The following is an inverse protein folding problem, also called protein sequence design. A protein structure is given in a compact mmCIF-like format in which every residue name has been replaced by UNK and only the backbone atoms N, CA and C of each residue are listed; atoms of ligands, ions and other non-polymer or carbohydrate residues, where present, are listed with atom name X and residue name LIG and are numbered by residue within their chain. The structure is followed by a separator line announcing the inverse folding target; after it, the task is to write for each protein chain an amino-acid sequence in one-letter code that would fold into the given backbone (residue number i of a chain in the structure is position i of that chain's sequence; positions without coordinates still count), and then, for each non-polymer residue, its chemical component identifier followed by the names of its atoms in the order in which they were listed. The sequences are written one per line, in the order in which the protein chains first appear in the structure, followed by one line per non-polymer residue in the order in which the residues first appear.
data_IF_821388884298
#
_entry.id   IF_821388884298
#
_cell.length_a   1.000
_cell.length_b   1.000
_cell.length_c   1.000
_cell.angle_alpha   90.00
_cell.angle_beta   90.00
_cell.angle_gamma   90.00
#
_symmetry.space_group_name_H-M   'P 1'
#
loop_
_entity.id
_entity.type
_entity.pdbx_description
1 polymer ?
#
# COMPACT_ATOMS: atom_id res chain seq x y z
N UNK A 1 -16.81 -21.98 26.13
CA UNK A 1 -15.77 -22.49 25.41
C UNK A 1 -15.63 -21.87 23.69
N UNK A 2 -15.74 -20.52 23.13
CA UNK A 2 -15.56 -20.04 22.05
C UNK A 2 -13.87 -20.76 21.62
N UNK A 3 -14.04 -21.41 20.62
CA UNK A 3 -12.33 -22.01 19.72
C UNK A 3 -13.02 -20.64 18.25
N UNK A 4 -11.18 -20.05 18.93
CA UNK A 4 -10.57 -19.21 18.05
C UNK A 4 -10.46 -19.63 16.77
N UNK A 5 -11.07 -18.71 15.96
CA UNK A 5 -11.12 -19.43 14.34
C UNK A 5 -9.37 -18.95 13.80
N UNK A 6 -8.63 -19.71 13.37
CA UNK A 6 -7.70 -19.62 12.66
C UNK A 6 -7.77 -18.18 11.79
N UNK A 7 -7.11 -16.84 11.81
CA UNK A 7 -6.81 -16.03 11.21
C UNK A 7 -6.21 -16.80 10.02
N UNK A 8 -7.22 -16.89 8.83
CA UNK A 8 -6.59 -17.21 7.38
C UNK A 8 -5.65 -15.68 6.80
N UNK A 9 -4.38 -15.55 6.53
CA UNK A 9 -4.27 -14.64 6.38
C UNK A 9 -4.22 -14.51 4.64
N UNK A 10 -5.15 -12.82 4.21
CA UNK A 10 -5.23 -12.48 2.73
C UNK A 10 -3.82 -12.29 2.06
N UNK A 11 -3.37 -12.62 1.10
CA UNK A 11 -2.38 -12.24 0.03
C UNK A 11 -2.78 -11.16 -0.66
N UNK A 12 -2.60 -9.96 -0.91
CA UNK A 12 -2.61 -9.23 -2.68
C UNK A 12 -0.91 -9.47 -2.69
N UNK A 13 -0.71 -9.80 -4.04
CA UNK A 13 0.16 -9.03 -4.77
C UNK A 13 0.10 -8.12 -5.60
N UNK A 14 0.77 -6.97 -5.60
CA UNK A 14 0.21 -5.76 -6.62
C UNK A 14 2.11 -6.06 -7.08
N UNK A 15 1.64 -6.15 -8.47
CA UNK A 15 2.38 -7.01 -8.87
C UNK A 15 2.51 -5.19 -10.17
N UNK A 16 3.44 -4.60 -10.61
CA UNK A 16 4.29 -3.66 -11.71
C UNK A 16 4.53 -4.34 -12.78
N UNK A 17 4.10 -4.73 -13.89
CA UNK A 17 5.18 -5.25 -14.68
C UNK A 17 5.69 -6.38 -15.21
N UNK A 18 5.09 -7.37 -15.70
CA UNK A 18 5.49 -8.38 -16.90
C UNK A 18 6.44 -9.50 -16.41
N UNK A 19 5.97 -10.55 -16.00
CA UNK A 19 6.40 -11.94 -16.44
C UNK A 19 6.31 -12.60 -15.04
N UNK A 20 5.43 -13.45 -14.60
CA UNK A 20 5.57 -14.98 -14.36
C UNK A 20 6.11 -14.85 -13.00
N UNK A 21 4.82 -15.11 -12.17
CA UNK A 21 4.28 -15.93 -10.97
C UNK A 21 2.73 -16.86 -11.23
N UNK A 22 3.28 -17.94 -11.84
CA UNK A 22 2.59 -18.40 -11.36
C UNK A 22 2.17 -19.48 -10.08
N UNK A 23 1.45 -19.02 -9.54
CA UNK A 23 0.83 -20.28 -8.57
C UNK A 23 0.01 -19.35 -7.94
N UNK A 24 -1.16 -20.44 -7.71
CA UNK A 24 -2.24 -20.39 -7.01
C UNK A 24 -3.49 -19.28 -7.45
N UNK A 25 -4.68 -20.12 -7.64
CA UNK A 25 -5.36 -19.24 -8.11
C UNK A 25 -5.23 -17.95 -8.91
N UNK A 26 -5.18 -18.59 -10.26
CA UNK A 26 -4.93 -17.56 -11.11
C UNK A 26 -6.36 -16.35 -11.55
N UNK A 27 -6.02 -15.37 -10.95
CA UNK A 27 -7.14 -14.41 -11.85
C UNK A 27 -5.45 -12.92 -11.63
N UNK A 28 -5.01 -12.75 -12.65
CA UNK A 28 -3.82 -11.53 -12.91
C UNK A 28 -4.95 -11.00 -13.45
N UNK A 29 -5.31 -9.56 -12.98
CA UNK A 29 -6.29 -8.60 -12.94
C UNK A 29 -7.94 -9.17 -13.07
N UNK A 30 -8.58 -9.74 -11.88
CA UNK A 30 -9.75 -10.13 -12.33
C UNK A 30 -10.81 -9.31 -12.57
N UNK A 31 -10.76 -8.21 -12.28
CA UNK A 31 -11.73 -6.60 -12.88
C UNK A 31 -11.30 -6.04 -13.41
N UNK A 32 -10.16 -6.40 -14.30
CA UNK A 32 -10.00 -5.96 -15.67
C UNK A 32 -11.16 -5.72 -16.58
N UNK A 33 -11.54 -4.83 -17.39
CA UNK A 33 -12.63 -4.49 -18.16
C UNK A 33 -13.96 -4.40 -17.59
N UNK A 34 -14.05 -4.87 -16.01
CA UNK A 34 -15.02 -4.16 -15.47
C UNK A 34 -15.36 -3.00 -15.17
N UNK A 35 -16.65 -2.24 -15.25
CA UNK A 35 -17.05 -1.51 -14.66
C UNK A 35 -17.41 -1.48 -13.27
N UNK A 36 -17.10 -0.54 -12.24
CA UNK A 36 -17.22 0.13 -10.81
C UNK A 36 -18.10 -1.32 -10.28
N UNK A 37 -19.30 -1.03 -10.72
CA UNK A 37 -20.73 -1.80 -10.49
C UNK A 37 -20.21 -3.10 -10.30
N UNK A 38 -19.53 -3.73 -11.25
CA UNK A 38 -19.19 -5.18 -11.42
C UNK A 38 -17.72 -5.42 -10.78
N UNK A 39 -17.25 -4.32 -10.13
CA UNK A 39 -16.20 -4.58 -9.76
C UNK A 39 -16.22 -4.51 -7.96
N UNK A 40 -16.84 -4.03 -7.95
CA UNK A 40 -17.63 -3.76 -6.15
C UNK A 40 -18.72 -5.46 -6.04
N UNK A 41 -19.35 -5.58 -6.73
CA UNK A 41 -19.49 -7.26 -6.73
C UNK A 41 -18.67 -8.21 -6.94
N UNK A 42 -17.88 -8.20 -7.72
CA UNK A 42 -16.94 -9.09 -7.55
C UNK A 42 -16.06 -9.16 -6.12
N UNK A 43 -15.74 -8.08 -5.85
CA UNK A 43 -15.64 -8.31 -4.24
C UNK A 43 -15.93 -8.69 -3.20
N UNK A 44 -17.36 -8.36 -3.21
CA UNK A 44 -18.51 -8.71 -2.11
C UNK A 44 -18.32 -9.87 -2.88
N UNK A 45 -18.38 -11.04 -3.54
CA UNK A 45 -18.50 -12.15 -3.32
C UNK A 45 -17.04 -13.17 -3.05
N UNK A 46 -16.10 -12.57 -3.05
CA UNK A 46 -14.41 -12.64 -2.94
C UNK A 46 -14.86 -12.52 -1.02
N UNK A 47 -15.36 -11.24 -0.77
CA UNK A 47 -15.42 -11.43 0.46
C UNK A 47 -16.00 -12.69 1.27
N UNK A 48 -17.37 -12.59 0.74
CA UNK A 48 -18.75 -13.79 0.64
C UNK A 48 -17.84 -15.33 1.02
N UNK A 49 -17.26 -15.34 0.05
CA UNK A 49 -16.44 -16.57 -0.24
C UNK A 49 -14.93 -16.90 0.64
N UNK A 50 -14.37 -16.32 0.80
CA UNK A 50 -13.38 -15.96 2.34
C UNK A 50 -13.92 -16.40 3.43
N UNK A 51 -15.19 -15.38 4.24
CA UNK A 51 -15.20 -15.93 5.00
C UNK A 51 -16.21 -17.46 5.49
N UNK A 52 -16.74 -17.82 4.17
CA UNK A 52 -17.26 -18.82 4.19
C UNK A 52 -16.29 -20.49 3.88
N UNK A 53 -15.34 -19.99 3.60
CA UNK A 53 -14.50 -21.04 3.43
C UNK A 53 -12.98 -20.73 4.00
N UNK A 54 -12.11 -21.80 4.11
CA UNK A 54 -10.34 -21.65 5.11
C UNK A 54 -9.75 -21.13 3.66
N UNK A 55 -10.10 -21.00 2.83
CA UNK A 55 -9.08 -20.45 1.42
C UNK A 55 -8.65 -19.08 1.39
N UNK A 56 -7.17 -19.31 0.99
CA UNK A 56 -6.22 -17.87 0.82
C UNK A 56 -6.84 -17.62 -0.61
N UNK A 57 -6.99 -16.07 -1.01
CA UNK A 57 -7.11 -15.93 -2.24
C UNK A 57 -5.83 -14.87 -2.06
N UNK A 58 -5.12 -14.87 -3.29
CA UNK A 58 -4.53 -13.55 -3.77
C UNK A 58 -4.52 -13.41 -4.84
N UNK A 59 -4.84 -11.95 -5.02
CA UNK A 59 -5.57 -11.22 -6.14
C UNK A 59 -3.96 -10.39 -7.16
N UNK A 60 -3.74 -10.67 -8.17
CA UNK A 60 -3.19 -9.41 -8.83
C UNK A 60 -3.53 -8.30 -9.24
N UNK A 61 -3.45 -7.24 -8.98
CA UNK A 61 -4.23 -5.85 -9.43
C UNK A 61 -3.62 -4.50 -9.25
N UNK A 62 -3.45 -3.51 -9.82
CA UNK A 62 -3.12 -2.16 -10.67
C UNK A 62 -4.04 -1.53 -10.08
N UNK A 63 -5.40 -1.78 -9.83
CA UNK A 63 -6.27 -0.76 -8.80
C UNK A 63 -6.14 -0.84 -7.91
N UNK A 64 -5.17 -0.03 -6.95
CA UNK A 64 -5.01 -0.27 -5.57
C UNK A 64 -6.13 0.22 -4.93
N UNK A 65 -6.53 1.34 -4.55
CA UNK A 65 -7.44 2.03 -4.22
C UNK A 65 -9.06 0.95 -4.02
N UNK A 66 -9.28 0.38 -4.62
CA UNK A 66 -10.40 -0.82 -4.23
C UNK A 66 -10.24 -1.83 -3.52
N UNK A 67 -8.78 -2.29 -3.28
CA UNK A 67 -8.23 -3.59 -2.77
C UNK A 67 -7.66 -2.92 -1.28
N UNK A 68 -7.79 -1.85 -1.10
CA UNK A 68 -6.82 -1.36 0.42
C UNK A 68 -7.10 -1.20 1.83
N UNK A 69 -9.05 -1.21 1.69
CA UNK A 69 -9.88 -1.68 2.60
C UNK A 69 -9.91 -3.42 2.91
N UNK A 70 -9.78 -4.40 1.98
CA UNK A 70 -10.31 -5.43 1.58
C UNK A 70 -9.24 -6.47 1.93
N UNK A 71 -7.91 -6.14 2.15
CA UNK A 71 -6.99 -6.73 2.10
C UNK A 71 -6.03 -6.75 3.22
N UNK A 72 -5.87 -8.24 3.59
CA UNK A 72 -5.10 -8.03 4.80
C UNK A 72 -3.44 -7.95 4.92
N UNK A 73 -2.66 -8.53 3.76
CA UNK A 73 -1.30 -8.85 3.38
C UNK A 73 -1.22 -7.97 2.22
N UNK A 74 -0.34 -6.85 2.03
CA UNK A 74 0.07 -6.37 0.69
C UNK A 74 1.43 -6.92 0.32
N UNK A 75 1.96 -7.72 -0.74
CA UNK A 75 2.86 -8.23 -0.88
C UNK A 75 3.09 -6.95 -2.82
N UNK A 76 3.96 -6.16 -2.65
CA UNK A 76 4.50 -5.20 -3.64
C UNK A 76 5.70 -5.70 -4.48
N UNK A 77 5.68 -6.29 -5.81
CA UNK A 77 6.33 -6.67 -6.74
C UNK A 77 7.08 -5.76 -7.86
N UNK A 78 8.69 -5.43 -7.42
CA UNK A 78 9.17 -4.50 -8.86
C UNK A 78 10.27 -5.26 -9.30
N UNK A 79 10.43 -5.08 -10.74
CA UNK A 79 11.13 -5.87 -11.44
C UNK A 79 11.64 -7.15 -11.47
N UNK A 80 10.13 -7.95 -10.91
CA UNK A 80 10.15 -9.43 -10.51
C UNK A 80 10.73 -9.90 -9.16
N UNK A 81 11.35 -8.39 -8.60
CA UNK A 81 11.52 -9.11 -6.74
C UNK A 81 10.18 -8.52 -6.05
N UNK A 82 10.32 -9.42 -4.69
CA UNK A 82 9.45 -8.84 -3.80
C UNK A 82 10.17 -7.31 -2.94
N UNK A 83 9.60 -6.28 -3.44
CA UNK A 83 9.93 -5.22 -2.78
C UNK A 83 9.82 -4.83 -1.07
N UNK A 84 8.30 -5.26 -0.98
CA UNK A 84 7.65 -5.68 0.48
C UNK A 84 6.47 -6.61 0.85
N UNK A 85 6.87 -7.29 2.11
CA UNK A 85 5.31 -7.92 2.15
C UNK A 85 5.18 -7.82 3.26
N UNK A 86 3.94 -6.75 3.79
CA UNK A 86 3.83 -6.71 5.15
C UNK A 86 2.22 -6.23 5.39
N UNK A 87 1.20 -6.74 6.91
CA UNK A 87 0.24 -6.52 6.79
C UNK A 87 -0.58 -5.25 6.00
N UNK A 88 -1.33 -5.17 5.67
CA UNK A 88 -1.80 -3.62 5.14
C UNK A 88 -1.79 -2.48 6.13
N UNK A 89 -2.54 -2.84 7.42
CA UNK A 89 -2.93 -1.73 8.36
C UNK A 89 -1.32 -1.61 8.57
N UNK A 90 -0.71 -2.14 8.94
CA UNK A 90 1.08 -1.79 9.72
C UNK A 90 1.66 -1.18 8.76
N UNK A 91 1.81 -1.56 7.45
CA UNK A 91 2.19 -0.76 6.19
C UNK A 91 1.82 1.18 6.88
N UNK A 92 0.19 1.02 6.62
CA UNK A 92 -0.05 2.54 6.42
C UNK A 92 0.02 3.46 7.74
N UNK A 93 -0.32 2.34 8.61
CA UNK A 93 0.26 3.06 10.27
C UNK A 93 1.24 3.56 10.45
N UNK A 94 2.52 2.96 9.89
CA UNK A 94 3.50 3.84 9.51
C UNK A 94 3.78 4.72 9.33
N UNK A 95 3.16 4.66 7.71
CA UNK A 95 3.15 5.60 6.69
C UNK A 95 2.75 7.00 7.10
N UNK A 96 3.46 7.95 6.23
CA UNK A 96 3.07 9.30 6.78
C UNK A 96 3.36 10.11 5.24
N UNK A 97 2.38 10.99 4.80
CA UNK A 97 2.89 11.95 3.94
C UNK A 97 3.00 13.52 4.29
N UNK A 98 4.37 14.25 4.66
CA UNK A 98 4.72 15.16 4.91
C UNK A 98 4.75 16.61 4.14
N UNK A 99 4.34 17.57 4.75
CA UNK A 99 3.86 18.57 3.06
C UNK A 99 3.70 20.24 3.88
N UNK A 100 4.80 21.07 3.28
CA UNK A 100 5.11 22.38 3.87
C UNK A 100 5.74 23.30 3.16
N UNK A 101 6.54 23.96 3.66
CA UNK A 101 7.53 24.83 3.18
C UNK A 101 9.02 23.53 3.35
N UNK A 102 9.69 23.77 1.92
CA UNK A 102 11.09 23.00 1.78
C UNK A 102 11.74 22.89 3.19
N UNK A 103 12.64 23.97 3.84
CA UNK A 103 13.30 24.02 4.99
C UNK A 103 12.01 23.12 6.27
N UNK A 104 11.04 23.61 6.13
CA UNK A 104 10.33 22.70 7.21
C UNK A 104 10.52 21.24 7.61
N UNK A 105 9.83 20.78 5.68
CA UNK A 105 9.95 19.60 5.49
C UNK A 105 11.44 18.69 5.64
N UNK A 106 12.39 19.32 5.07
CA UNK A 106 13.21 18.72 5.28
C UNK A 106 13.93 18.37 6.80
N UNK A 107 13.71 19.87 7.91
CA UNK A 107 13.77 20.01 9.51
C UNK A 107 13.29 18.62 9.95
N UNK A 108 11.77 18.40 9.71
CA UNK A 108 10.60 17.39 10.31
C UNK A 108 11.02 16.22 9.98
N UNK A 109 12.12 15.88 8.88
CA UNK A 109 12.42 14.45 8.25
C UNK A 109 13.61 14.17 7.93
N UNK A 110 14.75 14.78 9.05
CA UNK A 110 15.88 15.02 9.44
C UNK A 110 16.36 13.26 10.14
N UNK A 111 17.06 12.59 8.81
CA UNK A 111 17.05 11.22 9.52
C UNK A 111 16.12 10.26 9.16
N UNK A 112 14.85 10.07 8.44
CA UNK A 112 14.33 9.52 7.92
C UNK A 112 14.45 9.04 6.77
N UNK A 113 13.95 7.84 6.00
CA UNK A 113 14.34 7.47 5.29
C UNK A 113 12.86 7.95 4.38
N UNK A 114 13.20 8.66 3.17
CA UNK A 114 12.08 9.30 2.15
C UNK A 114 12.25 8.25 1.30
N UNK A 115 10.77 8.01 0.91
CA UNK A 115 10.33 6.95 -0.17
C UNK A 115 10.26 7.93 -1.49
N UNK A 116 9.81 8.96 -1.46
CA UNK A 116 9.04 9.49 -2.33
C UNK A 116 9.43 11.67 -2.19
N UNK A 117 9.75 12.22 -3.18
CA UNK A 117 9.62 13.79 -3.13
C UNK A 117 8.85 14.41 -4.19
N UNK A 118 8.17 15.32 -3.93
CA UNK A 118 7.90 16.24 -4.75
C UNK A 118 8.08 17.52 -4.14
N UNK A 119 8.19 18.65 -5.17
CA UNK A 119 8.68 19.86 -5.10
C UNK A 119 8.61 20.76 -6.26
N UNK A 120 7.11 21.82 -5.53
CA UNK A 120 7.10 22.89 -6.56
C UNK A 120 6.99 24.50 -6.11
N UNK A 121 8.35 24.89 -6.55
CA UNK A 121 8.88 26.01 -5.69
C UNK A 121 9.36 26.40 -4.38
N UNK A 122 8.87 26.40 -3.62
CA UNK A 122 9.21 26.39 -1.77
C UNK A 122 7.99 25.79 -1.08
N UNK A 123 7.24 24.87 -2.15
CA UNK A 123 6.40 23.71 -1.38
C UNK A 123 6.74 22.40 -1.42
N UNK A 124 7.38 21.86 -0.54
CA UNK A 124 7.95 20.27 -0.50
C UNK A 124 7.04 19.21 -0.02
N UNK A 125 6.87 18.27 -0.97
CA UNK A 125 5.66 16.94 -0.10
C UNK A 125 6.48 15.98 -0.18
N UNK A 126 7.09 14.67 0.83
CA UNK A 126 7.53 13.62 1.40
C UNK A 126 6.81 12.19 1.50
N UNK A 127 7.16 11.63 1.25
CA UNK A 127 6.04 10.09 1.86
C UNK A 127 7.37 9.40 2.36
N UNK A 128 7.25 8.99 3.61
CA UNK A 128 7.81 8.63 4.68
C UNK A 128 7.67 7.25 5.19
N UNK A 129 8.44 6.32 5.37
CA UNK A 129 7.60 5.44 6.21
C UNK A 129 8.44 4.87 7.81
N UNK A 130 7.58 5.04 9.04
CA UNK A 130 8.77 5.33 9.95
C UNK A 130 8.92 3.75 10.64
N UNK A 131 9.93 3.46 11.03
CA UNK A 131 10.90 2.20 11.57
C UNK A 131 10.10 2.27 13.03
N UNK A 132 10.59 1.23 13.86
CA UNK A 132 10.45 1.13 15.39
C UNK A 132 11.01 2.52 16.13
N UNK A 133 10.56 3.13 16.82
CA UNK A 133 11.11 4.26 17.82
C UNK A 133 11.37 6.02 16.79
N UNK A 134 11.38 5.51 15.36
CA UNK A 134 11.20 7.05 14.84
C UNK A 134 9.94 7.69 15.16
N UNK A 135 9.88 8.97 14.85
CA UNK A 135 9.28 10.02 14.71
C UNK A 135 9.16 11.05 13.85
N UNK A 136 8.35 11.81 13.54
CA UNK A 136 8.43 13.11 12.48
C UNK A 136 8.31 14.14 13.31
N UNK A 137 9.30 15.27 13.54
CA UNK A 137 9.59 16.14 14.04
C UNK A 137 8.41 17.09 14.65
N UNK A 138 7.79 17.06 15.66
CA UNK A 138 6.64 17.76 15.97
C UNK A 138 6.77 19.32 16.02
N UNK A 139 7.99 19.82 16.18
CA UNK A 139 8.64 21.40 16.13
C UNK A 139 8.13 22.32 14.70
N UNK A 140 8.27 21.67 13.64
CA UNK A 140 8.03 22.25 11.97
C UNK A 140 6.79 22.40 11.82
N UNK A 141 6.73 23.72 11.46
CA UNK A 141 5.20 24.31 10.53
C UNK A 141 5.30 23.20 9.82
N UNK A 142 4.74 22.32 9.57
CA UNK A 142 4.11 20.94 8.33
C UNK A 142 2.56 20.28 8.57
N UNK A 143 2.60 20.09 7.65
CA UNK A 143 1.28 19.05 7.33
C UNK A 143 1.33 17.70 7.39
N UNK A 144 0.84 16.80 8.10
CA UNK A 144 1.37 15.41 8.40
C UNK A 144 -0.04 14.82 8.06
N UNK A 145 -0.07 13.76 7.18
CA UNK A 145 -1.55 13.00 6.55
C UNK A 145 -1.00 11.53 6.71
N UNK A 146 -2.29 10.60 6.76
CA UNK A 146 -2.40 9.13 6.55
C UNK A 146 -2.08 9.32 4.66
N UNK A 147 -1.15 8.67 4.02
CA UNK A 147 -1.38 8.59 2.54
C UNK A 147 -2.38 7.11 2.27
N UNK A 148 -2.77 6.93 1.46
CA UNK A 148 -4.07 6.16 0.89
C UNK A 148 -2.76 4.62 0.17
N UNK A 149 -3.28 3.66 0.28
CA UNK A 149 -1.97 2.49 -0.41
C UNK A 149 -1.67 2.93 -1.61
N UNK A 150 -2.38 3.63 -2.60
CA UNK A 150 -2.06 4.01 -3.87
C UNK A 150 -0.94 5.00 -3.87
N UNK A 151 -1.14 5.77 -3.01
CA UNK A 151 -0.36 6.74 -2.96
C UNK A 151 1.20 6.44 -2.43
N UNK A 152 1.28 5.63 -1.08
CA UNK A 152 2.10 4.74 -1.06
C UNK A 152 3.18 4.38 -1.67
N UNK A 153 1.87 3.42 -3.08
CA UNK A 153 2.83 2.67 -3.85
C UNK A 153 3.20 3.23 -4.72
N UNK A 154 2.86 4.38 -5.37
CA UNK A 154 3.70 5.24 -6.19
C UNK A 154 4.75 5.41 -5.64
N UNK A 155 4.58 5.85 -4.34
CA UNK A 155 6.05 6.43 -3.29
C UNK A 155 7.47 5.42 -3.56
N UNK A 156 6.85 4.12 -3.17
CA UNK A 156 7.34 2.89 -2.72
C UNK A 156 8.24 2.64 -4.36
N UNK A 157 7.23 2.53 -5.57
CA UNK A 157 7.70 2.36 -6.62
C UNK A 157 7.92 3.24 -8.11
N UNK A 158 7.67 4.21 -7.66
CA UNK A 158 7.99 5.49 -8.88
C UNK A 158 9.82 5.52 -8.52
N UNK A 159 9.87 6.31 -10.02
CA UNK A 159 11.46 6.19 -10.29
C UNK A 159 11.14 7.68 -9.47
N UNK A 160 12.35 8.38 -8.75
CA UNK A 160 12.98 9.36 -7.92
C UNK A 160 12.72 10.90 -8.93
N UNK A 161 11.77 11.18 -8.93
CA UNK A 161 11.77 12.20 -9.84
C UNK A 161 12.76 13.69 -9.42
N UNK A 162 14.21 13.63 -10.16
CA UNK A 162 15.47 14.11 -10.03
C UNK A 162 14.80 15.65 -10.35
#
# INVERSE_FOLDING_TARGET
MCAERPHHRKKILLAEQRQTLRLVAQNDEPVAGLDVIAREKFYHLLLEEYENTDRTFVVSTHIIEEVADIFEEVIIVKEGKILLKENTQDLLDRSYHVSGHVDQVDAACAGLAVHHAEQIGRSKGVTVLLEEGQTIRADCDVSIQKPGLQKLFVALCGEETV
#
